data_IF_892155872548
#
_entry.id   IF_892155872548
#
_cell.length_a   1.000
_cell.length_b   1.000
_cell.length_c   1.000
_cell.angle_alpha   90.00
_cell.angle_beta   90.00
_cell.angle_gamma   90.00
#
_symmetry.space_group_name_H-M   'P 1'
#
loop_
_entity.id
_entity.type
_entity.pdbx_description
1 polymer ?
#
# COMPACT_ATOMS: atom_id res chain seq x y z
N UNK A 1 12.97 -0.41 -1.00
CA UNK A 1 12.02 1.19 -0.41
C UNK A 1 11.61 0.63 0.61
N UNK A 2 10.88 -0.56 1.50
CA UNK A 2 10.56 -0.53 2.78
C UNK A 2 11.83 -0.55 3.59
N UNK A 3 13.16 -1.03 3.58
CA UNK A 3 14.02 -1.06 4.14
C UNK A 3 14.66 0.57 4.13
N UNK A 4 14.43 1.35 3.45
CA UNK A 4 14.67 2.57 3.48
C UNK A 4 13.81 3.33 4.45
N UNK A 5 12.11 2.79 4.01
CA UNK A 5 11.31 3.91 4.85
C UNK A 5 11.02 3.54 6.33
N UNK A 6 11.64 2.04 7.07
CA UNK A 6 11.85 1.98 7.97
C UNK A 6 13.03 2.43 8.89
N UNK A 7 13.81 3.52 8.66
CA UNK A 7 15.05 4.08 8.87
C UNK A 7 14.34 5.56 9.42
N UNK A 8 13.44 6.15 8.96
CA UNK A 8 12.41 7.19 9.55
C UNK A 8 11.62 7.24 11.21
N UNK A 9 12.29 8.86 11.16
CA UNK A 9 11.99 8.71 12.55
C UNK A 9 11.66 10.02 13.20
N UNK A 10 10.64 10.46 14.28
CA UNK A 10 9.86 11.57 14.65
C UNK A 10 8.60 10.92 14.04
N UNK A 11 7.78 12.23 14.09
CA UNK A 11 6.91 12.34 12.98
C UNK A 11 6.86 11.91 11.67
N UNK A 12 8.02 11.29 10.64
CA UNK A 12 7.94 9.82 10.14
C UNK A 12 8.06 8.82 10.32
N UNK A 13 8.13 8.41 11.61
CA UNK A 13 7.93 6.39 12.05
C UNK A 13 6.87 6.00 11.78
N UNK A 14 6.98 5.38 11.27
CA UNK A 14 5.77 4.55 10.62
C UNK A 14 5.97 3.23 10.09
N UNK A 15 4.77 2.72 9.76
CA UNK A 15 4.77 1.20 9.64
C UNK A 15 4.40 0.52 8.09
N UNK A 16 5.11 -0.21 6.80
CA UNK A 16 4.85 -0.52 5.66
C UNK A 16 3.94 -1.49 6.10
N UNK A 17 3.07 -1.73 5.05
CA UNK A 17 1.85 -2.36 5.32
C UNK A 17 2.42 -3.08 3.70
N UNK A 18 2.75 -4.22 3.24
CA UNK A 18 2.33 -4.72 2.00
C UNK A 18 0.98 -5.28 1.52
N UNK A 19 0.85 -5.08 0.31
CA UNK A 19 -0.70 -5.77 0.01
C UNK A 19 -0.73 -7.31 -0.16
N UNK A 20 0.46 -7.68 -0.03
CA UNK A 20 0.46 -9.04 -0.35
C UNK A 20 0.42 -9.83 1.17
N UNK A 21 -0.67 -10.53 1.52
CA UNK A 21 -0.97 -10.85 2.74
C UNK A 21 -1.62 -10.03 3.78
N UNK A 22 -2.11 -9.03 3.22
CA UNK A 22 -2.84 -7.99 4.13
C UNK A 22 -4.27 -8.72 4.39
N UNK A 23 -4.33 -8.35 5.72
CA UNK A 23 -6.25 -9.31 6.09
C UNK A 23 -6.85 -7.88 5.14
N UNK A 24 -8.51 -8.65 5.19
CA UNK A 24 -9.40 -7.51 4.50
C UNK A 24 -9.61 -6.93 5.17
N UNK A 25 -9.91 -6.93 6.82
CA UNK A 25 -10.02 -5.62 8.18
C UNK A 25 -9.11 -5.01 7.89
N UNK A 26 -7.72 -4.78 7.30
CA UNK A 26 -6.83 -3.49 7.73
C UNK A 26 -7.29 -2.90 6.24
N UNK A 27 -7.18 -4.07 5.38
CA UNK A 27 -7.21 -3.26 3.86
C UNK A 27 -8.72 -2.21 4.06
N UNK A 28 -9.91 -3.24 4.59
CA UNK A 28 -10.72 -1.89 4.31
C UNK A 28 -11.15 -0.89 5.12
N UNK A 29 -10.31 -0.52 6.51
CA UNK A 29 -9.96 0.42 7.33
C UNK A 29 -8.77 1.10 6.17
N UNK A 30 -7.67 1.27 5.48
CA UNK A 30 -7.07 1.89 4.76
C UNK A 30 -7.62 2.66 3.70
N UNK A 31 -9.06 2.22 3.14
CA UNK A 31 -9.83 2.18 2.69
C UNK A 31 -10.52 3.18 2.49
N UNK A 32 -11.51 2.99 3.99
CA UNK A 32 -12.54 4.26 5.07
C UNK A 32 -11.58 5.33 5.48
N UNK A 33 -10.57 4.92 5.71
CA UNK A 33 -9.74 6.30 6.16
C UNK A 33 -8.88 6.67 4.67
N UNK A 34 -9.51 6.87 3.80
CA UNK A 34 -8.71 7.23 2.33
C UNK A 34 -7.02 7.43 2.27
N UNK A 35 -6.69 6.33 2.67
CA UNK A 35 -5.01 6.20 2.82
C UNK A 35 -4.84 4.90 1.63
N UNK A 36 -5.50 3.66 1.43
CA UNK A 36 -4.92 3.07 0.38
C UNK A 36 -5.83 2.95 -0.70
N UNK A 37 -5.00 2.67 -2.31
CA UNK A 37 -5.45 3.22 -3.51
C UNK A 37 -6.88 2.25 -3.73
N UNK A 38 -7.29 2.20 -5.07
CA UNK A 38 -8.32 1.30 -5.58
C UNK A 38 -7.25 -0.07 -6.35
N UNK A 39 -7.90 -1.21 -6.12
CA UNK A 39 -7.72 -1.79 -7.47
C UNK A 39 -7.60 -1.94 -8.76
N UNK A 40 -7.81 -2.20 -9.46
CA UNK A 40 -8.51 -2.40 -10.94
C UNK A 40 -8.84 -1.21 -11.51
N UNK A 41 -8.02 0.01 -11.72
CA UNK A 41 -8.52 0.84 -12.52
C UNK A 41 -8.14 0.75 -14.07
N UNK A 42 -9.51 0.86 -14.68
CA UNK A 42 -9.25 0.26 -16.09
C UNK A 42 -8.40 0.61 -17.48
N UNK A 43 -8.12 2.13 -17.04
CA UNK A 43 -7.16 2.81 -18.01
C UNK A 43 -5.36 2.37 -17.17
N UNK A 44 -5.25 2.02 -15.67
CA UNK A 44 -3.82 1.61 -15.40
C UNK A 44 -3.80 0.10 -15.55
N UNK A 45 -5.09 -0.47 -15.77
CA UNK A 45 -5.25 -1.79 -16.38
C UNK A 45 -4.57 -1.88 -18.01
N UNK A 46 -5.59 -1.47 -18.80
CA UNK A 46 -5.13 -1.04 -20.22
C UNK A 46 -3.68 -0.27 -20.77
N UNK A 47 -3.22 0.16 -19.51
CA UNK A 47 -1.75 0.65 -19.82
C UNK A 47 -0.30 -0.42 -19.15
N UNK A 48 -1.04 -1.35 -19.12
CA UNK A 48 -0.19 -2.80 -18.25
C UNK A 48 0.43 -2.47 -16.89
N UNK A 49 -0.27 -1.54 -16.35
CA UNK A 49 0.17 -1.03 -15.18
C UNK A 49 0.17 -2.30 -13.88
N UNK A 50 -1.00 -2.88 -13.78
CA UNK A 50 -1.52 -4.07 -13.15
C UNK A 50 -1.19 -5.27 -13.22
N UNK A 51 0.21 -5.29 -13.90
CA UNK A 51 0.43 -6.67 -14.17
C UNK A 51 0.97 -7.08 -12.65
N UNK A 52 1.12 -8.55 -12.12
CA UNK A 52 1.46 -9.24 -10.95
C UNK A 52 1.07 -8.46 -10.02
N UNK A 53 -0.12 -7.61 -9.92
CA UNK A 53 -0.82 -7.19 -8.83
C UNK A 53 -1.54 -8.22 -7.79
N UNK A 54 -1.49 -8.80 -6.55
CA UNK A 54 -1.04 -7.32 -5.57
C UNK A 54 0.75 -7.25 -5.45
N UNK A 55 1.79 -8.48 -5.82
CA UNK A 55 3.46 -8.76 -5.37
C UNK A 55 4.01 -7.60 -5.46
N UNK A 56 4.63 -7.13 -4.66
CA UNK A 56 5.45 -5.70 -4.46
C UNK A 56 4.85 -4.74 -4.76
N UNK A 57 3.56 -4.35 -3.67
CA UNK A 57 2.78 -3.26 -3.53
C UNK A 57 2.43 -3.40 -2.55
N UNK A 58 2.11 -1.92 -1.63
CA UNK A 58 2.12 -1.69 -0.30
C UNK A 58 2.20 -0.40 -0.07
N UNK A 59 1.66 -0.16 0.94
CA UNK A 59 1.61 1.14 1.64
C UNK A 59 2.78 1.95 2.78
N UNK A 60 2.84 2.74 3.18
CA UNK A 60 3.56 2.99 4.20
C UNK A 60 2.58 4.48 4.88
N UNK A 61 2.46 4.07 6.14
CA UNK A 61 1.69 5.34 7.15
C UNK A 61 2.52 5.56 8.03
N UNK A 62 2.96 6.59 8.36
CA UNK A 62 3.15 7.30 10.17
C UNK A 62 2.06 6.29 11.01
N UNK A 63 2.86 6.60 12.48
CA UNK A 63 2.08 6.30 13.49
C UNK A 63 0.70 7.94 13.89
#
# INVERSE_FOLDING_TARGET
VSSTLSGLEGELKGTFYPLTGMSKETQQQLIDDHFLFKEGDRFLQAANACRFWPSGRGIYHNE
#
